data_IF_101382059300
#
_entry.id   IF_101382059300
#
_cell.length_a   1.000
_cell.length_b   1.000
_cell.length_c   1.000
_cell.angle_alpha   90.00
_cell.angle_beta   90.00
_cell.angle_gamma   90.00
#
_symmetry.space_group_name_H-M   'P 1'
#
loop_
_entity.id
_entity.type
_entity.pdbx_description
1 polymer ?
#
# COMPACT_ATOMS: atom_id res chain seq x y z
N UNK A 1 7.46 -20.52 -10.28
CA UNK A 1 6.08 -20.25 -9.33
C UNK A 1 6.75 -20.36 -7.85
N UNK A 2 6.20 -19.38 -7.14
CA UNK A 2 6.64 -19.06 -5.65
C UNK A 2 4.98 -20.34 -5.32
N UNK A 3 5.64 -20.92 -4.22
CA UNK A 3 4.26 -22.12 -3.43
C UNK A 3 4.75 -21.37 -2.35
N UNK A 4 5.08 -20.69 -1.62
CA UNK A 4 4.57 -19.49 -0.54
C UNK A 4 3.30 -18.92 -1.09
N UNK A 5 2.59 -19.14 0.35
CA UNK A 5 0.91 -18.39 0.41
C UNK A 5 1.02 -17.11 1.63
N UNK A 6 0.84 -15.86 1.07
CA UNK A 6 0.32 -14.49 2.42
C UNK A 6 -0.67 -14.98 2.46
N UNK A 7 -1.10 -14.95 3.77
CA UNK A 7 -2.23 -14.87 4.61
C UNK A 7 -1.97 -13.88 4.93
N UNK A 8 -3.40 -13.20 4.97
CA UNK A 8 -3.48 -12.14 5.79
C UNK A 8 -3.88 -11.49 6.84
N UNK A 9 -4.27 -11.23 7.98
CA UNK A 9 -4.85 -10.93 9.34
C UNK A 9 -5.97 -10.64 8.51
N UNK A 10 -7.27 -10.85 10.39
CA UNK A 10 -8.70 -10.29 9.49
C UNK A 10 -8.81 -8.71 8.92
N UNK A 11 -7.81 -8.27 9.84
CA UNK A 11 -8.17 -6.97 9.58
C UNK A 11 -7.74 -6.28 7.97
N UNK A 12 -6.48 -7.06 7.78
CA UNK A 12 -5.37 -6.42 6.14
C UNK A 12 -6.76 -7.16 5.21
N UNK A 13 -7.34 -8.44 5.84
CA UNK A 13 -8.02 -9.18 4.77
C UNK A 13 -9.45 -8.73 4.53
N UNK A 14 -9.96 -7.74 5.63
CA UNK A 14 -10.80 -6.95 5.49
C UNK A 14 -10.83 -5.86 4.47
N UNK A 15 -9.77 -5.42 4.39
CA UNK A 15 -9.19 -3.59 3.86
C UNK A 15 -9.20 -4.48 2.53
N UNK A 16 -8.32 -5.12 2.23
CA UNK A 16 -7.94 -5.96 0.97
C UNK A 16 -9.51 -5.99 0.29
N UNK A 17 -10.54 -6.45 1.11
CA UNK A 17 -11.97 -6.65 0.43
C UNK A 17 -12.41 -5.28 -0.40
N UNK A 18 -12.03 -4.54 -0.04
CA UNK A 18 -12.44 -2.43 0.03
C UNK A 18 -12.03 -2.52 -1.23
N UNK A 19 -10.68 -2.83 -2.01
CA UNK A 19 -9.74 -2.27 -2.90
C UNK A 19 -10.54 -2.86 -3.67
N UNK A 20 -10.78 -2.37 -5.15
CA UNK A 20 -11.24 -2.40 -6.36
C UNK A 20 -10.31 -3.28 -7.33
N UNK A 21 -11.14 -4.14 -7.76
CA UNK A 21 -10.65 -5.00 -9.21
C UNK A 21 -10.05 -3.64 -9.97
N UNK A 22 -8.83 -3.86 -10.90
CA UNK A 22 -7.82 -3.67 -11.66
C UNK A 22 -7.18 -2.25 -10.72
N UNK A 23 -7.04 -2.24 -10.01
CA UNK A 23 -6.58 -1.11 -8.95
C UNK A 23 -5.35 -0.55 -9.04
N UNK A 24 -4.40 0.60 -9.09
CA UNK A 24 -3.14 0.97 -8.42
C UNK A 24 -3.42 1.61 -7.51
N UNK A 25 -2.86 0.76 -5.85
CA UNK A 25 -2.91 1.11 -5.06
C UNK A 25 -1.55 1.66 -3.99
N UNK A 26 -2.12 2.58 -3.43
CA UNK A 26 -0.96 3.58 -2.33
C UNK A 26 -0.91 2.96 -1.12
N UNK A 27 -0.51 2.25 -0.58
CA UNK A 27 -0.28 1.58 0.57
C UNK A 27 0.35 2.68 1.75
N UNK A 28 0.23 3.52 2.61
CA UNK A 28 0.33 4.62 3.19
C UNK A 28 0.69 3.80 4.73
N UNK A 29 1.82 3.92 5.67
CA UNK A 29 1.92 3.21 6.49
C UNK A 29 2.35 1.62 6.44
N UNK A 30 2.84 1.49 5.19
CA UNK A 30 2.76 0.54 4.62
C UNK A 30 3.63 -1.41 5.79
N UNK A 31 4.55 -0.77 6.59
CA UNK A 31 5.15 -1.79 7.34
C UNK A 31 5.82 -3.20 6.65
N UNK A 32 5.00 -4.14 6.34
CA UNK A 32 5.72 -5.46 5.70
C UNK A 32 5.05 -5.54 4.29
N UNK A 33 4.31 -4.60 3.87
CA UNK A 33 3.52 -4.56 2.49
C UNK A 33 2.51 -5.91 2.21
N UNK A 34 2.24 -6.59 3.46
CA UNK A 34 1.69 -7.49 3.04
C UNK A 34 -0.08 -7.54 2.33
N UNK A 35 -0.21 -6.13 2.77
CA UNK A 35 -1.54 -6.01 2.12
C UNK A 35 -1.20 -5.89 -0.09
N UNK A 36 -0.65 -4.59 -0.31
CA UNK A 36 -0.46 -4.51 -1.25
C UNK A 36 0.23 -5.93 -2.40
N UNK A 37 1.26 -6.35 -1.06
CA UNK A 37 1.68 -7.92 -1.94
C UNK A 37 0.65 -8.84 -2.18
N UNK A 38 -0.68 -9.15 -1.62
CA UNK A 38 -1.64 -10.21 -1.57
C UNK A 38 -2.48 -9.42 -2.80
N UNK A 39 -2.55 -7.61 -2.75
CA UNK A 39 -3.42 -7.47 -4.02
C UNK A 39 -3.05 -7.41 -5.35
N UNK A 40 -1.38 -7.94 -5.65
CA UNK A 40 -0.94 -7.65 -6.85
C UNK A 40 -0.53 -9.63 -6.97
N UNK A 41 -0.68 -10.59 -6.35
CA UNK A 41 -0.54 -11.41 -6.12
C UNK A 41 -1.98 -12.46 -6.50
N UNK A 42 -3.17 -11.77 -6.38
CA UNK A 42 -4.37 -11.73 -6.44
C UNK A 42 -4.75 -11.74 -7.73
N UNK A 43 -4.11 -10.57 -8.39
CA UNK A 43 -4.22 -9.88 -10.00
C UNK A 43 -5.57 -8.57 -9.67
N UNK A 44 -5.42 -8.45 -8.52
CA UNK A 44 -6.47 -7.19 -7.94
C UNK A 44 -6.14 -6.03 -8.39
N UNK A 45 -4.85 -5.84 -8.16
CA UNK A 45 -3.92 -4.49 -7.87
C UNK A 45 -2.75 -4.88 -9.39
N UNK A 46 -2.74 -4.31 -10.24
CA UNK A 46 -1.80 -4.67 -11.30
C UNK A 46 -0.17 -3.85 -10.55
N UNK A 47 -0.08 -2.62 -9.63
CA UNK A 47 1.00 -2.10 -9.42
C UNK A 47 0.48 -1.41 -8.31
N UNK A 48 1.65 -1.86 -7.26
CA UNK A 48 1.54 -0.50 -6.13
C UNK A 48 2.66 0.34 -5.53
N UNK A 49 1.91 1.22 -4.61
CA UNK A 49 3.24 2.36 -4.16
C UNK A 49 3.33 2.44 -2.35
N UNK A 50 4.23 1.65 -2.02
CA UNK A 50 4.47 1.07 -0.43
C UNK A 50 5.51 2.47 -0.13
N UNK A 51 4.48 2.90 1.19
CA UNK A 51 5.11 4.16 1.32
C UNK A 51 5.08 3.84 2.98
N UNK A 52 6.16 4.82 3.46
CA UNK A 52 6.58 4.62 5.03
C UNK A 52 7.50 5.66 5.40
N UNK A 53 7.10 6.63 6.45
CA UNK A 53 8.05 7.80 7.04
C UNK A 53 9.21 6.85 7.88
N UNK A 54 9.03 5.35 7.98
CA UNK A 54 10.29 4.57 8.87
C UNK A 54 11.05 4.00 7.86
N UNK A 55 12.37 4.10 7.95
CA UNK A 55 13.15 3.44 7.25
C UNK A 55 13.09 1.98 7.27
N UNK A 56 13.06 1.10 8.45
CA UNK A 56 13.11 0.02 9.01
C UNK A 56 11.76 -0.81 8.64
N UNK A 57 10.01 -0.50 8.73
CA UNK A 57 9.13 -0.59 7.96
C UNK A 57 9.09 -1.01 6.52
N UNK A 58 9.92 0.18 5.56
CA UNK A 58 10.30 0.34 4.39
C UNK A 58 11.14 -0.67 3.80
N UNK A 59 12.02 -1.13 4.62
CA UNK A 59 13.10 -1.97 4.05
C UNK A 59 12.53 -3.15 4.49
N UNK A 60 11.60 -3.89 5.36
CA UNK A 60 10.97 -5.14 5.76
C UNK A 60 9.44 -5.31 4.16
N UNK A 61 9.02 -4.33 3.86
CA UNK A 61 8.42 -3.77 2.49
C UNK A 61 9.22 -4.34 1.48
N UNK A 62 10.15 -3.78 1.48
CA UNK A 62 11.33 -4.43 0.29
C UNK A 62 11.39 -6.08 -0.09
N UNK A 63 11.80 -6.20 1.35
CA UNK A 63 11.87 -7.76 1.66
C UNK A 63 10.39 -8.60 1.23
N UNK A 64 9.77 -8.57 2.04
CA UNK A 64 8.37 -8.71 1.61
C UNK A 64 7.89 -9.04 -0.28
N UNK A 65 8.32 -8.00 -0.67
CA UNK A 65 8.16 -7.55 -2.28
C UNK A 65 8.99 -9.15 -3.18
N UNK A 66 10.18 -8.92 -2.26
CA UNK A 66 11.30 -9.77 -2.78
C UNK A 66 10.97 -11.49 -2.84
N UNK A 67 10.47 -11.13 -1.60
CA UNK A 67 10.06 -12.76 -1.27
C UNK A 67 9.21 -13.56 -1.88
N UNK A 68 7.87 -12.64 -2.11
CA UNK A 68 7.07 -13.26 -3.18
C UNK A 68 6.94 -12.53 -4.29
N UNK A 69 8.19 -12.43 -5.51
CA UNK A 69 8.27 -11.75 -6.43
C UNK A 69 7.44 -11.18 -7.06
N UNK A 70 7.28 -9.87 -6.74
CA UNK A 70 6.33 -8.74 -6.97
C UNK A 70 6.82 -6.99 -6.75
N UNK A 71 8.01 -7.46 -6.72
CA UNK A 71 8.96 -6.40 -6.47
C UNK A 71 8.98 -5.62 -7.50
N UNK A 72 9.19 -6.13 -8.95
CA UNK A 72 9.31 -5.37 -10.15
C UNK A 72 7.35 -4.46 -10.88
N UNK A 73 6.79 -4.79 -9.75
CA UNK A 73 5.24 -4.10 -9.63
C UNK A 73 5.32 -3.39 -8.67
N UNK A 74 5.95 -3.19 -7.77
CA UNK A 74 5.83 -2.30 -6.60
C UNK A 74 7.34 -1.05 -7.12
N UNK A 75 6.63 -0.01 -5.71
CA UNK A 75 8.16 1.07 -5.43
C UNK A 75 7.56 1.61 -4.34
N UNK A 76 8.37 1.72 -3.59
CA UNK A 76 8.73 2.16 -2.66
C UNK A 76 9.53 3.44 -1.78
N UNK A 77 8.34 4.26 -1.21
CA UNK A 77 8.56 5.74 -1.03
C UNK A 77 9.04 5.75 0.81
N UNK A 78 10.09 6.42 0.90
CA UNK A 78 10.13 7.09 2.57
C UNK A 78 9.90 8.55 2.50
N UNK A 79 8.84 8.38 3.10
CA UNK A 79 7.80 9.39 3.18
C UNK A 79 6.80 10.00 4.54
N UNK A 80 6.80 10.92 4.89
CA UNK A 80 5.55 10.68 5.68
C UNK A 80 3.88 11.60 5.17
N UNK A 81 2.92 10.65 5.44
CA UNK A 81 1.49 10.76 4.50
C UNK A 81 1.58 10.20 3.12
N UNK A 82 0.85 11.07 2.32
CA UNK A 82 0.63 10.88 1.08
C UNK A 82 1.79 10.78 -0.06
N UNK A 83 2.61 9.77 -0.64
CA UNK A 83 3.22 10.03 -1.59
C UNK A 83 2.55 10.47 -3.27
N UNK A 84 2.79 11.80 -3.07
CA UNK A 84 1.90 12.28 -4.00
C UNK A 84 2.17 12.37 -5.39
N UNK A 85 3.88 12.65 -5.66
CA UNK A 85 4.11 12.27 -6.78
C UNK A 85 3.79 11.00 -7.59
N UNK A 86 4.80 10.38 -6.63
CA UNK A 86 4.60 8.62 -7.38
C UNK A 86 2.79 8.61 -7.53
N UNK A 87 2.20 8.43 -6.82
CA UNK A 87 0.54 8.69 -6.60
C UNK A 87 0.10 9.05 -8.14
N UNK A 88 0.83 10.39 -8.25
CA UNK A 88 0.50 10.42 -9.87
C UNK A 88 1.03 10.36 -11.15
N UNK A 89 1.93 9.72 -10.99
CA UNK A 89 3.27 9.06 -11.81
C UNK A 89 2.60 7.53 -12.24
N UNK A 90 2.23 7.05 -11.22
CA UNK A 90 1.69 5.60 -11.54
C UNK A 90 0.02 6.02 -11.58
N UNK A 91 -0.83 6.51 -11.43
CA UNK A 91 -2.34 7.17 -11.67
C UNK A 91 -2.42 5.90 -10.64
N UNK A 92 -2.74 6.21 -9.05
CA UNK A 92 -3.12 5.41 -7.93
C UNK A 92 -4.40 5.80 -8.25
N UNK A 93 -5.36 4.50 -7.74
CA UNK A 93 -6.62 4.39 -7.96
C UNK A 93 -7.29 4.61 -6.17
N UNK A 94 -6.27 4.22 -5.84
CA UNK A 94 -7.09 3.51 -4.50
C UNK A 94 -5.90 4.04 -3.15
N UNK A 95 -6.35 4.44 -1.90
CA UNK A 95 -5.49 4.83 -1.41
C UNK A 95 -6.00 3.60 0.19
N UNK A 96 -4.92 3.31 0.77
CA UNK A 96 -5.29 2.50 2.04
C UNK A 96 -3.95 2.88 3.34
N UNK A 97 -4.74 3.00 4.28
CA UNK A 97 -4.29 3.47 5.29
C UNK A 97 -4.60 2.64 6.40
N UNK A 98 -3.51 1.35 6.61
CA UNK A 98 -3.84 0.75 7.90
C UNK A 98 -2.36 0.22 8.77
N UNK A 99 -2.99 -0.10 9.88
CA UNK A 99 -1.87 -0.42 10.94
C UNK A 99 -1.39 1.25 11.53
N UNK A 100 -2.02 2.02 11.58
CA UNK A 100 -1.93 3.61 11.89
C UNK A 100 -2.62 3.96 12.99
N UNK A 101 -2.42 4.61 13.88
CA UNK A 101 -3.22 5.03 15.12
C UNK A 101 -4.59 6.26 14.83
N UNK A 102 -5.49 6.31 15.41
CA UNK A 102 -6.38 7.04 15.20
C UNK A 102 -5.70 8.67 14.52
N UNK A 103 -5.32 9.32 15.47
CA UNK A 103 -4.73 10.71 15.14
C UNK A 103 -3.86 10.74 13.75
N UNK A 104 -3.10 9.61 13.60
CA UNK A 104 -2.32 9.82 12.04
C UNK A 104 -3.17 9.42 10.92
N UNK A 105 -4.24 8.96 11.35
CA UNK A 105 -5.04 8.38 10.28
C UNK A 105 -6.10 9.61 9.54
N UNK A 106 -6.58 10.53 10.85
CA UNK A 106 -7.14 12.02 10.81
C UNK A 106 -6.08 12.89 10.14
N UNK A 107 -5.17 13.17 10.43
CA UNK A 107 -4.20 13.80 9.34
C UNK A 107 -4.34 13.18 7.90
N UNK A 108 -3.60 11.78 8.08
CA UNK A 108 -3.84 11.51 6.36
C UNK A 108 -5.41 11.82 5.82
N UNK A 109 -6.62 11.50 6.24
CA UNK A 109 -7.80 11.79 5.90
C UNK A 109 -7.95 13.26 5.47
N UNK A 110 -7.57 14.13 6.42
CA UNK A 110 -7.43 15.86 5.99
C UNK A 110 -6.57 16.02 4.94
N UNK A 111 -5.46 15.51 5.10
CA UNK A 111 -4.19 15.62 3.83
C UNK A 111 -4.66 15.43 2.22
N UNK A 112 -5.57 14.56 2.31
CA UNK A 112 -5.99 14.13 1.27
C UNK A 112 -7.89 14.66 0.55
N UNK A 113 -7.99 15.51 1.47
CA UNK A 113 -9.48 16.42 1.20
C UNK A 113 -8.59 17.65 0.67
N UNK A 114 -7.29 18.05 1.48
CA UNK A 114 -6.66 18.93 1.01
C UNK A 114 -6.03 18.95 -0.56
N UNK A 115 -5.78 18.01 -0.57
CA UNK A 115 -5.07 17.79 -2.27
C UNK A 115 -6.30 17.14 -3.01
N UNK A 116 -7.82 17.24 -3.01
CA UNK A 116 -8.43 16.66 -3.73
C UNK A 116 -8.73 15.35 -3.89
N UNK A 117 -7.98 14.15 -2.98
CA UNK A 117 -8.58 12.51 -3.50
C UNK A 117 -10.11 12.24 -3.02
N UNK A 118 -10.50 13.19 -1.71
CA UNK A 118 -11.64 12.97 -2.03
C UNK A 118 -12.87 13.80 -2.45
N UNK A 119 -13.72 13.02 -3.37
CA UNK A 119 -14.36 14.03 -3.81
C UNK A 119 -16.34 13.81 -2.94
#
# INVERSE_FOLDING_TARGET
>A
MSDKKLVLDNRLAAAASFVREKSVVSDVGTDHAFLPVSLIIAGKSSFAVASDINKGPLERAVSSAEKYGVSDKMEFVLVGGIPDEECRKHNVTDIVVCGMGGELIEKIVKEMEEKGYLQ
#
